data_IF_738114566914
#
_entry.id   IF_738114566914
#
_cell.length_a   1.000
_cell.length_b   1.000
_cell.length_c   1.000
_cell.angle_alpha   90.00
_cell.angle_beta   90.00
_cell.angle_gamma   90.00
#
_symmetry.space_group_name_H-M   'P 1'
#
loop_
_entity.id
_entity.type
_entity.pdbx_description
1 polymer ?
#
# COMPACT_ATOMS: atom_id res chain seq x y z
N UNK A 1 15.03 -20.84 -2.92
CA UNK A 1 14.33 -19.76 -3.64
C UNK A 1 15.24 -18.44 -3.95
N UNK A 2 15.56 -18.32 -5.30
CA UNK A 2 15.99 -17.14 -5.81
C UNK A 2 15.28 -15.91 -6.21
N UNK A 3 15.20 -15.20 -5.31
CA UNK A 3 14.40 -13.61 -5.65
C UNK A 3 15.06 -12.87 -6.83
N UNK A 4 14.72 -12.44 -7.85
CA UNK A 4 15.32 -11.33 -8.75
C UNK A 4 14.43 -10.54 -8.83
N UNK A 5 15.00 -9.28 -8.01
CA UNK A 5 13.86 -8.04 -8.66
C UNK A 5 14.53 -7.77 -10.07
N UNK A 6 13.94 -7.51 -11.00
CA UNK A 6 14.46 -7.22 -12.30
C UNK A 6 13.82 -5.26 -12.58
N UNK A 7 14.35 -4.91 -13.24
CA UNK A 7 14.06 -3.35 -13.51
C UNK A 7 13.36 -3.59 -14.78
N UNK A 8 13.91 -4.46 -15.81
CA UNK A 8 13.54 -4.24 -16.98
C UNK A 8 12.26 -4.90 -17.09
N UNK A 9 10.96 -4.37 -17.13
CA UNK A 9 9.42 -5.25 -17.80
C UNK A 9 9.54 -5.14 -18.77
N UNK A 10 10.36 -5.98 -19.59
CA UNK A 10 10.15 -6.21 -21.19
C UNK A 10 8.84 -7.38 -21.53
N UNK A 11 8.66 -7.50 -22.82
CA UNK A 11 7.71 -8.46 -23.13
C UNK A 11 8.74 -9.96 -23.09
N UNK A 12 9.72 -9.86 -23.11
CA UNK A 12 10.59 -10.79 -23.30
C UNK A 12 10.60 -11.31 -21.45
N UNK A 13 10.68 -10.28 -20.87
CA UNK A 13 10.79 -10.62 -19.55
C UNK A 13 9.45 -11.65 -18.84
N UNK A 14 8.47 -11.03 -19.12
CA UNK A 14 7.07 -11.31 -19.31
C UNK A 14 6.87 -12.80 -19.15
N UNK A 15 6.92 -13.03 -20.58
CA UNK A 15 6.80 -14.36 -21.28
C UNK A 15 7.63 -15.49 -20.80
N UNK A 16 8.60 -15.43 -20.22
CA UNK A 16 9.67 -15.80 -19.93
C UNK A 16 9.38 -16.20 -18.41
N UNK A 17 8.78 -15.33 -17.77
CA UNK A 17 8.18 -15.85 -16.02
C UNK A 17 6.75 -16.16 -16.31
N UNK A 18 6.26 -16.19 -17.29
CA UNK A 18 5.05 -17.13 -16.92
C UNK A 18 5.20 -18.80 -17.59
N UNK A 19 6.38 -19.01 -18.72
CA UNK A 19 6.72 -19.89 -18.93
C UNK A 19 7.66 -20.82 -18.08
N UNK A 20 8.33 -20.06 -17.19
CA UNK A 20 9.35 -20.84 -16.34
C UNK A 20 9.28 -20.94 -15.22
N UNK A 21 7.83 -20.17 -14.35
CA UNK A 21 7.45 -20.38 -12.95
C UNK A 21 6.47 -21.40 -12.75
N UNK A 22 6.12 -21.50 -11.92
CA UNK A 22 5.09 -22.01 -11.34
C UNK A 22 4.12 -20.97 -10.91
N UNK A 23 4.72 -20.30 -9.96
CA UNK A 23 3.78 -19.20 -9.24
C UNK A 23 4.45 -17.98 -9.48
N UNK A 24 3.81 -16.45 -9.72
CA UNK A 24 4.72 -15.54 -9.80
C UNK A 24 3.93 -14.31 -8.76
N UNK A 25 4.59 -13.39 -7.97
CA UNK A 25 4.17 -12.93 -6.97
C UNK A 25 4.01 -11.24 -8.06
N UNK A 26 2.57 -10.58 -8.00
CA UNK A 26 2.67 -9.19 -8.21
C UNK A 26 3.01 -8.13 -7.55
N UNK A 27 3.66 -7.75 -6.97
CA UNK A 27 3.96 -6.79 -6.24
C UNK A 27 4.68 -5.42 -6.90
N UNK A 28 3.57 -5.12 -6.93
CA UNK A 28 4.11 -3.26 -7.95
C UNK A 28 3.66 -2.07 -7.03
N UNK A 29 3.05 -0.65 -7.81
CA UNK A 29 2.29 -0.06 -7.21
C UNK A 29 0.53 -0.19 -7.28
N UNK A 30 -0.23 -0.09 -6.50
CA UNK A 30 -1.38 -0.16 -6.58
C UNK A 30 -2.07 0.55 -8.17
N UNK A 31 -1.58 1.78 -8.58
CA UNK A 31 -2.19 2.39 -9.53
C UNK A 31 -1.66 1.50 -10.75
N UNK A 32 -0.96 0.20 -10.97
CA UNK A 32 -0.25 -0.29 -12.18
C UNK A 32 -0.73 -1.72 -11.72
N UNK A 33 -1.66 -1.92 -11.22
CA UNK A 33 -1.81 -3.57 -10.74
C UNK A 33 -2.59 -4.25 -11.68
N UNK A 34 -3.47 -3.50 -12.03
CA UNK A 34 -4.55 -4.18 -13.22
C UNK A 34 -3.51 -4.13 -14.92
N UNK A 35 -2.76 -2.93 -14.85
CA UNK A 35 -2.28 -2.75 -16.23
C UNK A 35 -0.95 -3.73 -16.13
N UNK A 36 -0.17 -4.10 -14.68
CA UNK A 36 0.68 -5.19 -15.22
C UNK A 36 -0.61 -6.46 -15.28
N UNK A 37 -1.84 -7.11 -14.50
CA UNK A 37 -2.35 -8.06 -14.85
C UNK A 37 -2.72 -8.29 -16.16
N UNK A 38 -3.06 -7.49 -16.54
CA UNK A 38 -3.15 -7.30 -18.54
C UNK A 38 -2.07 -8.06 -18.92
N UNK A 39 -0.98 -7.36 -18.85
CA UNK A 39 0.38 -7.74 -19.67
C UNK A 39 0.78 -9.38 -19.29
N UNK A 40 0.51 -9.15 -17.74
CA UNK A 40 0.81 -11.13 -17.49
C UNK A 40 -0.36 -11.78 -18.18
N UNK A 41 -1.41 -11.55 -18.91
CA UNK A 41 -2.35 -12.04 -19.56
C UNK A 41 -2.17 -12.15 -20.65
N UNK A 42 -1.76 -11.51 -21.51
CA UNK A 42 -0.95 -11.39 -22.77
C UNK A 42 0.12 -12.44 -22.87
N UNK A 43 0.64 -12.45 -22.24
CA UNK A 43 2.12 -13.62 -21.61
C UNK A 43 1.45 -14.87 -21.49
N UNK A 44 0.47 -15.02 -20.84
CA UNK A 44 -0.24 -16.36 -20.70
C UNK A 44 -0.47 -17.02 -21.98
N UNK A 45 -1.42 -16.41 -22.71
CA UNK A 45 -1.91 -16.52 -23.94
C UNK A 45 -0.90 -17.09 -24.77
N UNK A 46 -0.05 -16.09 -24.96
CA UNK A 46 1.17 -16.71 -26.22
C UNK A 46 2.08 -17.48 -25.50
N UNK A 47 1.78 -17.90 -24.52
CA UNK A 47 2.85 -19.28 -24.25
C UNK A 47 2.14 -20.20 -24.02
N UNK A 48 0.77 -20.06 -23.72
CA UNK A 48 -0.32 -21.04 -23.34
C UNK A 48 0.09 -22.08 -21.92
N UNK A 49 0.97 -21.22 -21.00
CA UNK A 49 0.96 -21.67 -19.80
C UNK A 49 -0.20 -21.18 -18.55
N UNK A 50 -0.18 -22.26 -17.47
CA UNK A 50 -1.08 -21.72 -16.80
C UNK A 50 -0.68 -21.44 -15.29
N UNK A 51 0.53 -20.76 -15.27
CA UNK A 51 1.14 -19.95 -14.36
C UNK A 51 0.04 -19.64 -13.13
N UNK A 52 0.84 -19.85 -11.85
CA UNK A 52 -0.31 -19.40 -11.15
C UNK A 52 0.27 -17.57 -10.69
N UNK A 53 -0.63 -17.07 -10.66
CA UNK A 53 -0.82 -15.27 -10.59
C UNK A 53 -1.32 -15.03 -9.14
N UNK A 54 -0.41 -14.70 -8.37
CA UNK A 54 -0.69 -14.10 -6.89
C UNK A 54 -0.48 -12.48 -6.98
N UNK A 55 -1.46 -11.76 -6.79
CA UNK A 55 -1.66 -10.43 -6.52
C UNK A 55 -1.03 -10.13 -5.07
N UNK A 56 -0.13 -9.50 -4.77
CA UNK A 56 -0.12 -8.85 -3.87
C UNK A 56 -0.27 -7.58 -3.30
N UNK A 57 -0.43 -6.87 -4.23
CA UNK A 57 -0.81 -5.58 -4.41
C UNK A 57 -1.81 -5.08 -3.64
N UNK A 58 -1.91 -3.42 -3.50
CA UNK A 58 -2.79 -2.86 -2.35
C UNK A 58 -4.07 -1.83 -3.04
N UNK A 59 -4.53 -3.00 -3.44
CA UNK A 59 -5.99 -2.61 -4.18
C UNK A 59 -7.13 -3.24 -3.77
N UNK A 60 -8.53 -2.09 -3.97
CA UNK A 60 -9.37 -2.87 -4.01
C UNK A 60 -9.95 -4.23 -4.03
N UNK A 61 -10.84 -4.65 -3.14
CA UNK A 61 -11.21 -6.22 -3.47
C UNK A 61 -12.42 -6.02 -5.27
N UNK A 62 -13.04 -5.02 -5.56
CA UNK A 62 -13.48 -5.01 -6.46
C UNK A 62 -12.23 -4.86 -7.99
N UNK A 63 -11.17 -4.32 -7.94
CA UNK A 63 -9.92 -4.21 -8.60
C UNK A 63 -9.34 -5.66 -8.61
N UNK A 64 -9.25 -6.61 -7.52
CA UNK A 64 -8.81 -7.62 -7.27
C UNK A 64 -9.67 -8.59 -8.10
N UNK A 65 -11.45 -8.63 -7.97
CA UNK A 65 -11.97 -9.26 -8.84
C UNK A 65 -11.78 -9.37 -10.63
N UNK A 66 -11.43 -7.94 -10.71
CA UNK A 66 -11.04 -7.37 -12.50
C UNK A 66 -9.68 -8.18 -12.52
N UNK A 67 -8.39 -7.80 -12.05
CA UNK A 67 -7.61 -8.67 -11.94
C UNK A 67 -7.57 -10.30 -12.23
N UNK A 68 -8.23 -10.86 -11.18
CA UNK A 68 -8.64 -12.64 -11.54
C UNK A 68 -9.31 -12.58 -12.88
N UNK A 69 -10.42 -12.04 -12.80
CA UNK A 69 -11.29 -12.23 -14.59
C UNK A 69 -10.06 -12.32 -15.45
N UNK A 70 -9.68 -11.10 -15.63
CA UNK A 70 -7.98 -10.98 -16.54
C UNK A 70 -7.48 -11.93 -17.11
N UNK A 71 -6.66 -12.82 -15.56
CA UNK A 71 -5.66 -13.63 -15.64
C UNK A 71 -6.54 -14.97 -15.90
N UNK A 72 -7.80 -15.39 -15.14
CA UNK A 72 -8.20 -16.73 -16.05
C UNK A 72 -8.84 -16.61 -17.19
N UNK A 73 -8.96 -15.76 -17.43
CA UNK A 73 -9.95 -15.41 -18.90
C UNK A 73 -8.35 -15.82 -19.82
N UNK A 74 -7.48 -15.83 -19.33
CA UNK A 74 -6.02 -16.09 -20.11
C UNK A 74 -5.62 -17.32 -19.91
N UNK A 75 -6.51 -18.20 -18.89
CA UNK A 75 -5.98 -19.79 -18.82
C UNK A 75 -4.78 -19.74 -17.32
N UNK A 76 -4.75 -18.17 -16.66
CA UNK A 76 -3.45 -18.12 -15.78
C UNK A 76 -4.83 -19.07 -14.39
N UNK A 77 -4.13 -19.35 -13.28
CA UNK A 77 -4.74 -19.31 -12.24
C UNK A 77 -4.64 -18.32 -10.96
N UNK A 78 -5.18 -17.63 -10.45
CA UNK A 78 -5.45 -16.49 -9.70
C UNK A 78 -5.29 -17.07 -8.20
N UNK A 79 -4.78 -16.04 -7.18
CA UNK A 79 -5.25 -15.91 -5.46
C UNK A 79 -4.69 -14.23 -5.68
N UNK A 80 -4.87 -13.79 -5.16
CA UNK A 80 -5.25 -13.05 -4.10
C UNK A 80 -4.50 -13.08 -2.49
N UNK A 81 -3.49 -11.92 -1.85
CA UNK A 81 -2.49 -11.93 -1.06
C UNK A 81 -2.62 -10.61 -0.97
N UNK A 82 -2.57 -10.50 0.21
CA UNK A 82 -2.03 -9.17 1.46
C UNK A 82 -0.64 -8.96 2.11
N UNK A 83 0.26 -8.66 1.74
CA UNK A 83 1.57 -8.32 2.41
C UNK A 83 1.00 -7.29 3.42
N UNK A 84 1.46 -7.76 4.94
CA UNK A 84 1.47 -6.63 6.22
C UNK A 84 2.40 -6.83 7.07
N UNK A 85 3.31 -5.93 7.05
CA UNK A 85 4.44 -6.00 7.94
C UNK A 85 6.07 -5.18 7.50
N UNK A 86 6.78 -5.12 7.94
CA UNK A 86 7.58 -4.61 6.89
C UNK A 86 8.66 -5.96 6.69
N UNK A 87 9.66 -5.61 5.32
CA UNK A 87 10.19 -6.27 5.36
C UNK A 87 10.54 -7.68 5.76
N UNK A 88 10.72 -8.91 5.11
CA UNK A 88 11.42 -9.75 5.58
C UNK A 88 12.79 -9.68 5.53
N UNK A 89 13.50 -9.20 6.97
CA UNK A 89 14.78 -8.89 7.08
C UNK A 89 15.52 -9.30 8.44
N UNK A 90 16.25 -9.97 8.71
CA UNK A 90 16.84 -9.92 10.06
C UNK A 90 15.70 -10.96 11.20
N UNK A 91 15.64 -10.25 12.16
CA UNK A 91 14.47 -10.63 13.16
C UNK A 91 12.69 -10.47 12.94
N UNK A 92 12.89 -9.52 11.51
CA UNK A 92 11.07 -8.84 11.13
C UNK A 92 10.72 -9.65 10.74
N UNK A 93 9.47 -9.79 11.06
CA UNK A 93 8.69 -10.94 10.56
C UNK A 93 7.30 -10.31 9.04
N UNK A 94 6.80 -10.40 8.54
CA UNK A 94 6.07 -10.09 7.35
C UNK A 94 4.80 -10.76 7.22
N UNK A 95 3.78 -10.81 7.52
CA UNK A 95 2.29 -11.42 7.21
C UNK A 95 2.11 -11.50 5.74
N UNK A 96 1.66 -13.07 5.42
CA UNK A 96 1.11 -12.70 4.05
C UNK A 96 -0.01 -13.07 3.94
N UNK A 97 -1.20 -12.65 4.01
CA UNK A 97 -2.77 -13.19 3.66
C UNK A 97 -2.70 -13.96 2.90
N UNK A 98 -3.57 -14.71 2.39
CA UNK A 98 -3.84 -15.21 1.02
C UNK A 98 -5.14 -15.94 0.63
N UNK A 99 -6.39 -15.58 -0.37
CA UNK A 99 -7.74 -16.19 -0.62
C UNK A 99 -7.88 -16.40 -1.70
N UNK A 100 -8.95 -17.09 -2.01
CA UNK A 100 -9.28 -17.31 -3.55
C UNK A 100 -8.82 -19.23 -3.23
N UNK A 101 -9.49 -19.86 -4.68
CA UNK A 101 -9.78 -21.19 -4.55
C UNK A 101 -8.09 -21.96 -4.49
N UNK A 102 -8.15 -22.75 -3.22
CA UNK A 102 -6.58 -23.19 -3.31
C UNK A 102 -5.40 -22.85 -2.12
N UNK A 103 -5.86 -21.55 -2.03
CA UNK A 103 -4.74 -21.10 -1.04
C UNK A 103 -4.16 -21.39 0.17
N UNK A 104 -4.35 -23.00 0.32
CA UNK A 104 -3.48 -23.57 1.05
C UNK A 104 -2.10 -23.72 0.11
N UNK A 105 -1.85 -23.96 -1.05
CA UNK A 105 -0.98 -24.01 -2.20
C UNK A 105 0.07 -23.24 -1.67
N UNK A 106 0.12 -22.35 -0.90
CA UNK A 106 0.77 -20.78 -0.79
C UNK A 106 1.36 -20.71 0.63
N UNK A 107 0.38 -21.83 1.42
CA UNK A 107 1.50 -22.21 3.14
C UNK A 107 2.87 -22.60 2.54
N UNK A 108 3.72 -23.42 1.27
CA UNK A 108 4.53 -23.83 1.36
C UNK A 108 5.92 -22.26 1.23
N UNK A 109 4.98 -21.29 1.15
CA UNK A 109 5.77 -20.29 1.14
C UNK A 109 6.42 -19.67 2.48
N UNK A 110 5.96 -19.99 3.20
CA UNK A 110 6.04 -20.11 4.68
C UNK A 110 7.46 -20.05 4.86
N UNK A 111 7.82 -19.88 5.87
CA UNK A 111 9.30 -19.85 7.01
C UNK A 111 9.35 -18.78 7.88
N UNK A 112 10.64 -18.72 8.72
CA UNK A 112 10.55 -18.23 9.73
C UNK A 112 10.30 -16.56 9.83
N UNK A 113 10.95 -15.51 8.68
CA UNK A 113 10.18 -14.39 8.13
C UNK A 113 9.00 -14.10 7.89
N UNK A 114 8.23 -15.10 6.99
CA UNK A 114 7.09 -15.22 6.11
C UNK A 114 6.06 -16.14 6.63
N UNK A 115 4.94 -15.39 7.26
CA UNK A 115 3.94 -15.96 8.23
C UNK A 115 3.02 -15.96 7.00
N UNK A 116 2.32 -17.24 6.24
CA UNK A 116 1.45 -17.09 5.12
C UNK A 116 0.32 -17.45 6.55
N UNK A 117 -0.82 -16.82 5.84
CA UNK A 117 -2.31 -17.04 6.95
C UNK A 117 -3.34 -17.23 5.50
N UNK A 118 -3.73 -18.59 5.72
CA UNK A 118 -4.76 -18.80 5.04
C UNK A 118 -5.80 -18.11 4.95
N UNK A 119 -6.82 -17.47 4.71
CA UNK A 119 -8.10 -16.10 5.09
C UNK A 119 -9.30 -17.43 4.86
N UNK A 120 -9.70 -17.65 3.71
CA UNK A 120 -10.77 -18.07 3.02
C UNK A 120 -10.60 -19.01 1.56
N UNK A 121 -11.46 -19.33 0.35
CA UNK A 121 -11.91 -19.86 -0.77
C UNK A 121 -12.11 -18.48 -1.43
N UNK A 122 -12.64 -17.63 -0.62
CA UNK A 122 -13.06 -16.50 -1.24
C UNK A 122 -12.13 -15.52 -1.99
N UNK A 123 -11.96 -15.32 -3.55
CA UNK A 123 -11.05 -14.22 -3.84
C UNK A 123 -11.26 -12.67 -3.36
N UNK A 124 -10.73 -12.15 -2.76
CA UNK A 124 -10.46 -10.60 -2.74
C UNK A 124 -10.60 -10.38 -1.09
N UNK A 125 -10.78 -10.97 -0.35
CA UNK A 125 -10.67 -11.65 1.25
C UNK A 125 -9.50 -10.78 1.93
N UNK A 126 -8.24 -11.37 1.19
CA UNK A 126 -6.96 -10.90 1.22
C UNK A 126 -6.71 -9.06 1.43
N UNK A 127 -6.95 -8.63 0.26
CA UNK A 127 -7.37 -7.40 0.17
C UNK A 127 -8.61 -6.66 0.96
N UNK A 128 -9.11 -7.02 1.05
CA UNK A 128 -10.23 -6.66 1.72
C UNK A 128 -10.02 -6.33 3.56
N UNK A 129 -8.74 -7.33 4.15
CA UNK A 129 -8.43 -7.43 5.34
C UNK A 129 -7.17 -5.96 5.15
N UNK A 130 -6.35 -5.91 4.09
CA UNK A 130 -5.27 -5.12 3.50
C UNK A 130 -5.45 -4.30 3.66
N UNK A 131 -6.68 -3.18 2.53
CA UNK A 131 -7.65 -2.33 2.61
C UNK A 131 -7.93 -1.91 3.94
N UNK A 132 -9.05 -2.68 4.90
CA UNK A 132 -9.06 -1.99 6.57
C UNK A 132 -8.05 -1.75 7.29
N UNK A 133 -6.83 -2.82 7.24
CA UNK A 133 -6.03 -2.61 8.05
C UNK A 133 -5.42 -1.22 7.70
N UNK A 134 -4.60 -0.63 6.23
CA UNK A 134 -4.31 0.34 5.32
C UNK A 134 -4.96 1.45 5.98
N UNK A 135 -5.97 1.14 5.88
CA UNK A 135 -7.29 2.22 6.36
C UNK A 135 -7.20 2.87 7.82
N UNK A 136 -6.79 1.85 8.62
CA UNK A 136 -6.66 2.24 9.97
C UNK A 136 -5.38 2.80 10.22
N UNK A 137 -4.31 2.28 9.70
CA UNK A 137 -2.52 2.70 9.67
C UNK A 137 -2.95 4.15 9.32
N UNK A 138 -2.38 4.31 7.78
CA UNK A 138 -1.81 5.09 6.89
C UNK A 138 -3.24 6.57 6.85
N UNK A 139 -5.08 5.89 6.95
CA UNK A 139 -5.79 7.00 7.22
C UNK A 139 -5.63 7.94 8.45
N UNK A 140 -5.16 6.94 9.78
CA UNK A 140 -4.85 7.51 10.95
C UNK A 140 -3.98 8.76 10.76
N UNK A 141 -2.86 8.10 10.00
CA UNK A 141 -1.23 9.06 10.03
C UNK A 141 -2.08 10.04 9.00
N UNK A 142 -2.37 10.07 7.69
CA UNK A 142 -3.27 11.19 7.38
C UNK A 142 -4.07 12.38 8.05
N UNK A 143 -4.90 11.98 8.73
CA UNK A 143 -5.93 12.79 9.98
C UNK A 143 -4.85 13.29 10.62
N UNK A 144 -3.90 12.74 11.51
CA UNK A 144 -2.92 13.73 12.40
C UNK A 144 -2.17 14.52 12.05
N UNK A 145 -1.24 14.46 10.60
CA UNK A 145 -1.04 15.12 10.14
C UNK A 145 -1.44 16.56 9.55
N UNK A 146 -2.50 16.30 8.85
CA UNK A 146 -3.15 17.28 8.77
C UNK A 146 -3.63 18.26 9.91
N UNK A 147 -4.47 17.79 10.95
CA UNK A 147 -4.43 18.55 12.26
C UNK A 147 -3.58 19.18 12.42
N UNK A 148 -2.55 18.57 12.77
CA UNK A 148 -1.38 19.25 13.28
C UNK A 148 -0.51 20.27 12.34
N UNK A 149 -0.56 20.16 11.03
CA UNK A 149 -0.64 21.14 10.14
C UNK A 149 -1.35 21.98 10.33
N UNK A 150 -2.51 22.28 10.66
CA UNK A 150 -3.65 23.24 10.53
C UNK A 150 -3.40 23.75 12.22
N UNK A 151 -3.44 23.13 13.02
CA UNK A 151 -2.99 24.08 14.07
C UNK A 151 -2.19 24.69 14.19
N UNK A 152 -0.67 24.69 13.53
CA UNK A 152 0.62 25.09 13.31
C UNK A 152 0.24 26.69 12.87
N UNK A 153 -0.77 26.17 11.46
CA UNK A 153 -1.18 27.50 10.55
C UNK A 153 -2.30 28.11 10.97
N UNK A 154 -2.81 28.07 12.22
CA UNK A 154 -3.48 28.91 13.11
C UNK A 154 -3.37 29.13 14.21
N UNK A 155 -1.92 28.69 14.71
CA UNK A 155 -1.04 29.51 15.61
C UNK A 155 -1.67 29.07 17.24
N UNK A 156 -2.13 27.51 16.99
CA UNK A 156 -2.95 26.87 18.66
C UNK A 156 -2.11 25.90 18.44
N UNK A 157 -0.80 25.13 17.77
CA UNK A 157 -0.01 23.72 18.23
C UNK A 157 0.09 23.64 19.73
N UNK A 158 0.76 24.89 20.28
CA UNK A 158 0.99 24.66 21.62
C UNK A 158 -0.03 24.63 22.69
N UNK A 159 -1.38 25.11 22.45
CA UNK A 159 -2.00 24.59 22.90
C UNK A 159 -2.77 23.23 22.84
N UNK A 160 -2.91 22.50 21.56
CA UNK A 160 -3.30 21.37 21.17
C UNK A 160 -1.96 20.22 22.32
N UNK A 161 -0.79 20.57 21.79
CA UNK A 161 -0.02 19.62 22.35
C UNK A 161 0.09 20.10 23.68
N UNK A 162 -0.11 20.63 24.59
CA UNK A 162 -1.16 20.20 25.80
C UNK A 162 -2.11 19.44 26.09
N UNK A 163 -3.08 19.85 25.58
CA UNK A 163 -4.25 18.84 25.74
C UNK A 163 -3.88 17.56 25.07
N UNK A 164 -3.34 17.10 23.99
CA UNK A 164 -3.21 15.85 23.63
C UNK A 164 -2.14 14.79 24.72
N UNK A 165 -1.21 16.00 25.56
CA UNK A 165 -0.30 15.15 26.06
C UNK A 165 -1.11 15.09 27.41
N UNK A 166 -2.14 15.05 27.48
CA UNK A 166 -3.37 14.81 28.92
C UNK A 166 -4.25 13.39 28.46
N UNK A 167 -4.61 13.65 27.38
CA UNK A 167 -6.17 12.97 26.70
C UNK A 167 -5.70 11.89 25.77
N UNK A 168 -4.46 12.02 24.96
CA UNK A 168 -4.27 11.05 23.77
C UNK A 168 -2.65 10.37 23.64
N UNK A 169 -1.88 10.54 25.02
CA UNK A 169 -0.80 10.23 24.82
C UNK A 169 0.12 9.33 23.73
N UNK A 170 -0.49 8.47 24.10
CA UNK A 170 -0.18 7.04 22.83
C UNK A 170 -0.14 7.27 21.79
N UNK A 171 -1.28 7.48 21.14
CA UNK A 171 -1.78 7.82 19.70
C UNK A 171 -0.57 9.37 19.46
N UNK A 172 -0.78 9.98 20.51
CA UNK A 172 -0.01 11.25 19.99
C UNK A 172 1.14 10.92 19.84
N UNK A 173 1.75 9.70 20.13
CA UNK A 173 3.40 9.67 20.48
C UNK A 173 3.57 8.87 19.35
N UNK A 174 2.97 7.64 18.93
CA UNK A 174 2.61 6.94 17.91
C UNK A 174 2.65 8.03 16.21
N UNK A 175 2.05 9.09 16.19
CA UNK A 175 2.15 9.60 14.87
C UNK A 175 2.97 10.05 15.00
N UNK A 176 3.65 10.94 16.00
CA UNK A 176 4.98 11.48 15.62
C UNK A 176 5.86 10.82 15.46
N UNK A 177 6.19 9.38 15.72
CA UNK A 177 7.12 8.45 15.29
C UNK A 177 6.93 8.29 14.42
N UNK A 178 5.96 7.94 13.65
CA UNK A 178 5.38 7.81 12.14
C UNK A 178 5.92 8.85 11.01
N UNK A 179 5.76 10.00 11.22
CA UNK A 179 6.06 11.43 10.59
C UNK A 179 7.07 11.33 9.94
N UNK A 180 8.48 11.37 10.56
CA UNK A 180 9.52 11.03 9.67
C UNK A 180 9.80 10.47 8.88
N UNK A 181 9.41 8.96 8.61
CA UNK A 181 9.62 8.18 7.21
C UNK A 181 8.20 8.04 6.51
N UNK A 182 7.18 9.21 6.84
CA UNK A 182 6.23 8.98 5.76
C UNK A 182 6.31 9.91 4.68
N UNK A 183 7.24 10.83 4.63
CA UNK A 183 7.07 11.87 3.41
C UNK A 183 7.98 10.88 2.08
N UNK A 184 8.71 10.40 2.07
CA UNK A 184 9.34 9.68 1.06
C UNK A 184 8.36 8.41 0.49
N UNK A 185 7.34 8.74 1.14
CA UNK A 185 6.70 7.42 1.08
C UNK A 185 5.21 7.92 0.30
N UNK A 186 4.88 8.76 0.45
CA UNK A 186 4.16 9.86 0.36
C UNK A 186 2.76 9.53 -0.91
N UNK A 187 3.67 9.90 -2.29
CA UNK A 187 3.39 9.65 -3.34
C UNK A 187 3.26 7.67 -3.63
N UNK A 188 3.42 6.98 -2.77
CA UNK A 188 3.23 5.87 -3.21
C UNK A 188 1.27 5.40 -2.20
N UNK A 189 1.19 6.03 -1.29
CA UNK A 189 0.31 5.96 -0.91
C UNK A 189 -1.02 6.95 -1.09
N UNK A 190 -0.91 7.71 -2.47
CA UNK A 190 -1.65 8.29 -2.83
C UNK A 190 -2.71 7.11 -3.51
N UNK A 191 -1.97 6.67 -4.46
CA UNK A 191 -2.98 5.33 -5.11
C UNK A 191 -3.70 4.18 -4.01
N UNK A 192 -3.19 4.34 -2.93
CA UNK A 192 -3.59 3.16 -1.97
C UNK A 192 -4.95 3.48 -1.18
N UNK A 193 -4.89 5.07 -0.73
CA UNK A 193 -5.51 5.72 -0.22
C UNK A 193 -7.07 5.91 -1.32
N UNK A 194 -6.96 6.06 -2.39
CA UNK A 194 -7.67 5.99 -3.45
C UNK A 194 -8.59 4.63 -3.58
N UNK A 195 -7.34 3.79 -3.44
CA UNK A 195 -7.91 1.67 -3.10
C UNK A 195 -8.86 1.73 -1.99
N UNK A 196 -8.67 2.15 -1.21
CA UNK A 196 -9.10 2.22 -0.11
C UNK A 196 -10.71 3.01 0.28
N UNK A 197 -10.84 4.00 -0.64
CA UNK A 197 -12.09 4.77 -0.69
C UNK A 197 -12.65 3.86 -1.87
N UNK A 198 -12.61 3.42 -2.66
CA UNK A 198 -13.21 2.73 -3.77
C UNK A 198 -13.52 1.39 -2.38
N UNK A 199 -13.02 0.85 -1.89
CA UNK A 199 -13.03 -0.36 -1.21
C UNK A 199 -14.31 -0.16 0.22
N UNK A 200 -14.44 1.55 1.20
CA UNK A 200 -15.40 1.60 1.28
C UNK A 200 -16.58 2.12 0.91
N UNK A 201 -16.29 2.23 -0.64
CA UNK A 201 -17.65 2.91 -1.04
C UNK A 201 -18.28 1.38 -1.67
N UNK A 202 -17.82 0.41 -2.31
CA UNK A 202 -18.07 -0.78 -2.23
C UNK A 202 -18.76 -1.44 -1.21
N UNK A 203 -18.42 -1.04 0.09
CA UNK A 203 -18.73 -1.62 1.25
C UNK A 203 -20.26 -0.51 2.00
N UNK A 204 -20.53 0.27 1.35
CA UNK A 204 -21.94 1.53 1.52
C UNK A 204 -21.31 2.38 2.23
N UNK A 205 -19.90 2.19 3.07
CA UNK A 205 -19.76 3.32 3.39
C UNK A 205 -18.52 4.61 2.81
N UNK A 206 -18.95 5.60 3.08
CA UNK A 206 -18.67 7.18 2.47
C UNK A 206 -16.64 7.11 2.25
N UNK A 207 -16.88 7.57 0.82
CA UNK A 207 -15.35 7.22 0.24
C UNK A 207 -14.69 8.06 1.01
N UNK A 208 -15.25 9.80 1.41
CA UNK A 208 -14.79 10.68 0.97
C UNK A 208 -13.69 11.27 2.25
N UNK A 209 -13.98 10.46 3.65
CA UNK A 209 -12.67 10.30 4.05
C UNK A 209 -11.32 10.09 3.74
N UNK A 210 -11.19 8.74 2.59
CA UNK A 210 -9.93 8.44 2.13
C UNK A 210 -9.15 9.23 0.63
N UNK A 211 -10.54 10.24 -0.03
CA UNK A 211 -10.41 10.63 -0.81
C UNK A 211 -9.50 12.16 -0.40
N UNK A 212 -9.82 12.43 1.00
CA UNK A 212 -9.31 13.55 1.85
C UNK A 212 -7.72 13.27 2.13
N UNK A 213 -7.32 12.02 2.40
CA UNK A 213 -6.35 11.55 3.43
C UNK A 213 -5.46 11.35 1.61
N UNK A 214 -6.17 10.91 0.46
CA UNK A 214 -5.02 11.11 -0.79
C UNK A 214 -4.89 12.25 -0.89
N UNK A 215 -5.42 13.39 -0.76
CA UNK A 215 -4.84 14.75 -1.06
C UNK A 215 -3.59 15.24 0.06
N UNK A 216 -3.99 14.74 1.35
CA UNK A 216 -3.02 15.31 2.27
C UNK A 216 -1.92 14.70 1.58
N UNK A 217 -1.67 13.12 1.17
CA UNK A 217 -0.42 12.51 0.65
C UNK A 217 0.26 13.07 -0.50
N UNK A 218 -0.82 13.84 -1.82
CA UNK A 218 -0.29 14.00 -2.71
C UNK A 218 -0.07 15.85 -2.59
N UNK A 219 -0.13 16.14 -1.25
CA UNK A 219 0.39 17.68 -0.73
C UNK A 219 1.62 17.17 -0.37
N UNK A 220 1.92 16.33 0.29
CA UNK A 220 3.03 15.89 1.19
C UNK A 220 4.57 15.58 0.18
N UNK A 221 3.78 14.90 -0.91
CA UNK A 221 4.42 14.25 -1.80
C UNK A 221 4.72 15.28 -3.05
N UNK A 222 4.32 16.54 -3.06
CA UNK A 222 4.80 17.62 -3.65
C UNK A 222 5.53 18.58 -3.42
N UNK A 223 5.82 18.26 -2.06
CA UNK A 223 7.07 19.03 -1.23
C UNK A 223 8.42 18.75 -0.99
N UNK A 224 9.26 19.81 -0.90
CA UNK A 224 10.71 18.91 -1.07
C UNK A 224 11.31 17.75 0.04
N UNK A 225 10.35 17.62 1.27
CA UNK A 225 10.28 16.31 1.72
C UNK A 225 10.01 14.96 1.51
N UNK A 226 8.62 14.88 0.21
CA UNK A 226 8.33 13.93 -0.51
C UNK A 226 9.42 13.68 -1.40
N UNK A 227 10.20 14.22 -1.32
CA UNK A 227 11.29 14.17 -2.83
C UNK A 227 12.56 13.64 -2.32
N UNK A 228 12.63 13.39 -1.12
CA UNK A 228 13.65 12.75 -0.40
C UNK A 228 12.95 11.24 0.05
N UNK A 229 14.96 10.40 -0.30
CA UNK A 229 14.16 8.74 -0.04
C UNK A 229 14.15 8.54 1.05
N UNK A 230 13.88 7.25 1.24
CA UNK A 230 14.50 6.36 2.52
C UNK A 230 15.92 6.89 3.07
N UNK A 231 16.86 6.56 2.21
CA UNK A 231 18.39 6.57 2.05
C UNK A 231 18.46 8.00 2.41
N UNK A 232 18.08 9.11 1.77
CA UNK A 232 18.49 10.56 2.07
C UNK A 232 17.94 11.63 2.85
N UNK A 233 16.54 11.28 3.59
CA UNK A 233 16.32 11.51 4.58
C UNK A 233 17.34 12.11 5.31
N UNK A 234 16.61 13.26 6.15
CA UNK A 234 17.33 13.65 7.31
C UNK A 234 16.93 12.58 8.85
N UNK A 235 17.87 11.58 8.70
CA UNK A 235 16.97 10.82 9.98
C UNK A 235 17.48 11.41 11.68
N UNK A 236 18.02 12.68 11.65
CA UNK A 236 17.75 13.40 13.23
C UNK A 236 16.57 13.92 13.36
N UNK A 237 15.22 14.38 11.67
CA UNK A 237 14.77 15.04 11.73
C UNK A 237 13.50 14.09 12.88
N UNK A 238 12.78 14.92 14.06
CA UNK A 238 11.61 14.03 14.58
C UNK A 238 10.15 14.66 13.63
N UNK A 239 9.29 13.73 14.31
CA UNK A 239 8.06 14.06 13.73
C UNK A 239 7.28 15.21 13.72
N UNK A 240 7.84 16.27 14.74
CA UNK A 240 7.18 17.73 15.01
C UNK A 240 7.89 18.68 14.12
N UNK A 241 9.18 18.28 13.82
CA UNK A 241 10.23 19.27 12.63
C UNK A 241 9.01 18.79 11.24
N UNK A 242 8.66 17.44 10.96
CA UNK A 242 8.38 17.44 10.13
C UNK A 242 6.86 18.17 9.86
N UNK A 243 6.16 18.36 10.98
CA UNK A 243 4.91 19.22 10.83
C UNK A 243 5.02 20.68 10.53
N UNK A 244 6.16 21.09 11.13
CA UNK A 244 6.47 22.97 11.07
C UNK A 244 7.23 22.73 9.55
N UNK A 245 7.57 21.99 8.88
CA UNK A 245 8.29 22.12 7.68
C UNK A 245 7.19 22.24 6.58
N UNK A 246 5.95 21.09 6.89
CA UNK A 246 5.30 21.10 6.17
C UNK A 246 3.77 22.16 6.46
N UNK A 247 3.94 22.83 7.45
CA UNK A 247 3.14 24.39 7.88
C UNK A 247 3.52 24.92 7.01
N UNK A 248 4.55 25.25 6.70
CA UNK A 248 5.73 26.53 6.09
C UNK A 248 5.32 26.26 4.59
N UNK A 249 5.33 25.30 3.99
CA UNK A 249 4.61 24.99 2.73
C UNK A 249 3.67 25.55 2.26
N UNK A 250 3.59 26.44 0.93
CA UNK A 250 2.03 26.90 0.85
C UNK A 250 1.29 25.92 -0.18
N UNK A 251 -0.15 26.22 0.10
CA UNK A 251 -0.73 25.13 -0.75
C UNK A 251 -0.66 25.49 -2.01
N UNK A 252 -0.28 24.82 -2.56
CA UNK A 252 -0.54 24.18 -4.37
C UNK A 252 -1.95 24.73 -4.67
N UNK A 253 -2.43 26.35 -4.78
CA UNK A 253 -3.78 26.43 -5.38
C UNK A 253 -4.25 25.58 -6.43
N UNK A 254 -5.64 24.68 -5.95
CA UNK A 254 -5.91 24.09 -6.96
C UNK A 254 -6.85 24.80 -7.64
N UNK A 255 -6.21 25.15 -8.72
CA UNK A 255 -6.85 25.82 -10.03
C UNK A 255 -7.77 24.94 -9.97
N UNK A 256 -9.14 25.46 -10.46
CA UNK A 256 -9.96 24.37 -10.33
C UNK A 256 -10.51 24.40 -11.74
#
# INVERSE_FOLDING_TARGET
>A
MRWRARRDWTTSVRLRLVAECDVVLSIVNPGAALDVAREMAEALRATGSHTLIVDCNAVAPDTVREIATVVEAAGGSFLDAGIIGPPPRGTEKTNLYVSGPGATYLERLGGPQLIVHVLSDRTADASSLKMCYGALNKGTQALWLDVLIAAQRLGVDSALERQLRQSQVDIHGWALRQFPILPPKAYRWVPEMLEISKTLKSAGITPKMFQGAADIYRFVAGTALGKETPESRDRARGGKDVVQLLARERKQSSRG
#
